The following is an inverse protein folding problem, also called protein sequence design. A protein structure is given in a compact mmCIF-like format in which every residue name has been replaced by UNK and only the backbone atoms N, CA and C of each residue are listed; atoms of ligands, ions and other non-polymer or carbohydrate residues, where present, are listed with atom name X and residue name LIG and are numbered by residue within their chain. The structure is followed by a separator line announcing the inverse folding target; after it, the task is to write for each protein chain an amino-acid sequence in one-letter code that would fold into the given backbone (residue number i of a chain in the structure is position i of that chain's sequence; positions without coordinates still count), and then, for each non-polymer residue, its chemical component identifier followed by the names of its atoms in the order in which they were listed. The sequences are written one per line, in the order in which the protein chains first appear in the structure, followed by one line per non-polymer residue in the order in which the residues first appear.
data_IF_944361485790
#
_entry.id   IF_944361485790
#
_cell.length_a   1.000
_cell.length_b   1.000
_cell.length_c   1.000
_cell.angle_alpha   90.00
_cell.angle_beta   90.00
_cell.angle_gamma   90.00
#
_symmetry.space_group_name_H-M   'P 1'
#
loop_
_entity.id
_entity.type
_entity.pdbx_description
1 polymer ?
#
# COMPACT_ATOMS: atom_id res chain seq x y z
N UNK A 1 14.84 9.21 -5.25
CA UNK A 1 15.23 10.09 -3.61
C UNK A 1 14.52 11.47 -3.93
N UNK A 2 15.75 12.24 -4.40
CA UNK A 2 15.42 13.95 -4.44
C UNK A 2 14.54 14.01 -4.24
N UNK A 3 13.40 13.91 -5.62
CA UNK A 3 12.48 14.69 -5.19
C UNK A 3 11.33 14.28 -4.30
N UNK A 4 11.31 13.16 -3.59
CA UNK A 4 10.80 13.63 -2.36
C UNK A 4 11.24 13.24 -1.53
N UNK A 5 12.82 13.38 -1.12
CA UNK A 5 13.22 14.24 -0.12
C UNK A 5 12.97 15.99 0.13
N UNK A 6 12.68 16.22 -1.65
CA UNK A 6 12.49 18.15 -1.22
C UNK A 6 11.02 18.16 -0.83
N UNK A 7 10.14 18.00 -0.86
CA UNK A 7 8.11 17.17 -1.32
C UNK A 7 8.60 17.09 0.40
N UNK A 8 9.32 16.10 0.94
CA UNK A 8 9.07 15.83 2.88
C UNK A 8 9.80 17.14 3.34
N UNK A 9 10.72 17.96 2.81
CA UNK A 9 11.12 18.95 3.68
C UNK A 9 10.33 19.99 3.76
N UNK A 10 9.09 20.13 3.10
CA UNK A 10 8.31 21.08 3.02
C UNK A 10 7.17 20.90 3.53
N UNK A 11 7.08 20.14 4.42
CA UNK A 11 5.41 19.41 5.64
C UNK A 11 5.70 21.11 5.87
N UNK A 12 4.54 21.32 6.47
CA UNK A 12 4.08 22.43 7.59
C UNK A 12 2.97 21.97 8.03
N UNK A 13 3.00 22.62 9.52
CA UNK A 13 1.61 22.46 10.54
C UNK A 13 0.61 23.28 9.78
N UNK A 14 -0.66 23.10 9.56
CA UNK A 14 -1.43 23.51 9.09
C UNK A 14 -2.71 23.91 9.97
N UNK A 15 -3.36 24.96 10.90
CA UNK A 15 -4.06 25.60 12.16
C UNK A 15 -3.89 24.84 13.70
N UNK A 16 -4.35 24.86 14.36
CA UNK A 16 -5.27 24.06 15.76
C UNK A 16 -5.78 22.99 15.28
N UNK A 17 -6.36 22.36 13.92
CA UNK A 17 -6.99 20.89 13.54
C UNK A 17 -5.89 20.56 13.44
N UNK A 18 -5.00 19.48 14.62
CA UNK A 18 -4.82 18.02 14.18
C UNK A 18 -6.25 17.42 14.04
N UNK A 19 -6.38 17.46 13.07
CA UNK A 19 -7.53 16.01 12.18
C UNK A 19 -6.36 15.30 12.04
N UNK A 20 -6.72 14.06 12.84
CA UNK A 20 -6.15 13.03 12.69
C UNK A 20 -6.40 12.66 11.25
N UNK A 21 -4.76 12.55 10.48
CA UNK A 21 -5.15 12.51 8.73
C UNK A 21 -5.01 13.11 7.72
N UNK A 22 -4.43 14.32 8.22
CA UNK A 22 -4.03 15.54 6.96
C UNK A 22 -2.18 15.44 6.95
N UNK A 23 -1.93 15.37 5.77
CA UNK A 23 -0.27 15.76 5.72
C UNK A 23 -0.74 17.28 4.84
N UNK A 24 0.04 18.47 5.69
CA UNK A 24 0.36 19.80 4.67
C UNK A 24 1.73 19.79 4.00
N UNK A 25 2.09 20.83 2.70
CA UNK A 25 3.02 20.84 1.96
C UNK A 25 3.22 22.11 1.36
N UNK A 26 4.25 22.52 1.68
CA UNK A 26 4.05 23.93 1.60
C UNK A 26 4.94 24.48 -0.03
N UNK A 27 4.50 24.23 -1.55
CA UNK A 27 5.54 23.68 -2.85
C UNK A 27 4.84 25.09 -3.45
N UNK A 28 5.90 25.92 -3.35
CA UNK A 28 5.66 26.94 -3.95
C UNK A 28 4.80 28.60 -2.78
N UNK A 29 4.11 28.98 -3.47
CA UNK A 29 2.95 29.42 -3.00
C UNK A 29 1.83 29.03 -2.88
N UNK A 30 1.90 27.72 -2.76
CA UNK A 30 0.64 27.21 -2.54
C UNK A 30 0.99 25.99 -1.01
N UNK A 31 -0.22 25.75 -0.54
CA UNK A 31 -0.46 25.04 0.36
C UNK A 31 -0.90 23.82 0.09
N UNK A 32 -0.65 22.88 -0.22
CA UNK A 32 -1.17 21.71 -0.66
C UNK A 32 -1.66 20.47 0.65
N UNK A 33 -2.79 19.87 0.62
CA UNK A 33 -3.27 19.07 1.72
C UNK A 33 -3.11 17.92 0.56
N UNK A 34 -2.54 16.48 1.37
CA UNK A 34 -2.84 15.25 1.21
C UNK A 34 -3.98 14.90 2.26
N UNK A 35 -4.82 14.09 2.14
CA UNK A 35 -6.00 13.09 2.56
C UNK A 35 -6.63 12.22 2.64
N UNK A 36 -6.84 11.58 3.01
CA UNK A 36 -7.68 10.04 2.60
C UNK A 36 -8.73 10.33 1.63
N UNK A 37 -9.33 11.87 1.75
CA UNK A 37 -10.19 12.07 -0.10
C UNK A 37 -9.16 12.11 -0.90
N UNK A 38 -8.01 12.66 -0.70
CA UNK A 38 -7.00 13.24 -1.84
C UNK A 38 -6.00 11.41 -2.62
N UNK A 39 -6.55 10.76 -1.78
CA UNK A 39 -5.74 9.44 -1.58
C UNK A 39 -6.67 8.47 -2.12
N UNK A 40 -8.21 8.06 -1.91
CA UNK A 40 -8.98 8.09 -2.45
C UNK A 40 -8.96 7.81 -4.05
N UNK A 41 -9.33 9.51 -4.44
CA UNK A 41 -9.61 10.11 -5.42
C UNK A 41 -8.12 9.69 -6.24
N UNK A 42 -6.84 9.63 -5.90
CA UNK A 42 -6.14 9.56 -6.41
C UNK A 42 -5.63 7.94 -7.53
N UNK A 43 -5.74 7.15 -6.08
CA UNK A 43 -5.86 5.48 -6.00
C UNK A 43 -7.28 5.24 -6.87
N UNK A 44 -8.12 5.44 -6.57
CA UNK A 44 -9.27 4.82 -7.42
C UNK A 44 -9.95 4.03 -5.96
N UNK A 45 -9.22 3.68 -4.96
CA UNK A 45 -9.86 2.86 -3.85
C UNK A 45 -10.63 3.28 -2.86
N UNK A 46 -11.56 2.32 -2.51
CA UNK A 46 -13.08 2.80 -2.12
C UNK A 46 -12.08 3.33 -0.34
N UNK A 47 -13.30 4.10 -0.17
CA UNK A 47 -13.16 4.67 1.47
C UNK A 47 -13.97 3.48 2.55
N UNK A 48 -14.49 2.44 1.13
CA UNK A 48 -15.40 1.59 1.97
C UNK A 48 -16.43 1.90 3.89
N UNK A 49 -16.48 0.74 4.18
CA UNK A 49 -17.19 0.64 5.78
C UNK A 49 -16.93 -0.63 6.06
N UNK A 50 -16.63 -0.85 6.94
CA UNK A 50 -15.95 -2.34 7.37
C UNK A 50 -17.17 -3.69 7.45
N UNK A 51 -17.65 -4.28 6.05
CA UNK A 51 -18.07 -4.90 5.74
C UNK A 51 -17.84 -6.14 6.66
N UNK A 52 -19.03 -6.88 7.04
CA UNK A 52 -18.58 -8.26 7.78
C UNK A 52 -18.87 -9.56 6.81
N UNK A 53 -17.73 -10.24 7.37
CA UNK A 53 -17.48 -11.64 6.23
C UNK A 53 -18.78 -12.27 6.63
N UNK A 54 -19.24 -12.42 5.45
CA UNK A 54 -20.87 -13.72 5.37
C UNK A 54 -20.22 -14.89 5.37
N UNK A 55 -19.88 -15.15 4.79
CA UNK A 55 -19.17 -16.56 4.43
C UNK A 55 -17.77 -17.35 4.21
N UNK A 56 -17.28 -18.05 5.38
CA UNK A 56 -16.16 -18.59 5.17
C UNK A 56 -16.33 -19.93 5.23
N UNK A 57 -16.65 -19.88 3.57
CA UNK A 57 -16.95 -21.35 3.25
C UNK A 57 -15.92 -22.46 3.03
N UNK A 58 -14.53 -22.32 2.89
CA UNK A 58 -13.49 -22.97 2.72
C UNK A 58 -12.29 -22.79 2.99
N UNK A 59 -12.00 -22.49 4.10
CA UNK A 59 -10.83 -22.00 5.07
C UNK A 59 -9.38 -22.74 4.48
N UNK A 60 -8.37 -22.04 3.15
CA UNK A 60 -7.47 -21.97 2.68
C UNK A 60 -7.60 -22.64 1.63
N UNK A 61 -8.85 -22.83 0.87
CA UNK A 61 -8.66 -22.86 -0.32
C UNK A 61 -7.71 -22.94 -1.57
N UNK A 62 -7.40 -21.39 -1.56
CA UNK A 62 -6.25 -21.27 -2.61
C UNK A 62 -4.92 -21.53 -1.93
N UNK A 63 -4.15 -21.59 -0.83
CA UNK A 63 -3.27 -21.88 0.17
C UNK A 63 -2.94 -23.76 -0.69
N UNK A 64 -4.41 -24.19 -0.26
CA UNK A 64 -4.20 -25.84 -0.37
C UNK A 64 -3.78 -25.94 -2.28
N UNK A 65 -4.67 -25.00 -3.08
CA UNK A 65 -4.35 -25.46 -4.20
C UNK A 65 -3.26 -24.81 -5.19
N UNK A 66 -2.64 -23.70 -4.58
CA UNK A 66 -1.47 -23.35 -5.24
C UNK A 66 0.19 -23.09 -4.70
N UNK A 67 -0.24 -23.47 -3.17
CA UNK A 67 0.78 -23.23 -2.25
C UNK A 67 1.31 -23.91 -1.61
N UNK A 68 1.48 -25.59 -1.93
CA UNK A 68 1.71 -27.00 -1.54
C UNK A 68 1.75 -27.00 0.23
N UNK A 69 0.04 -26.27 0.72
CA UNK A 69 -0.26 -26.08 2.04
C UNK A 69 1.44 -26.02 2.85
N UNK A 70 1.84 -24.69 2.38
CA UNK A 70 2.80 -24.20 3.34
C UNK A 70 2.26 -23.12 4.39
N UNK A 71 0.92 -24.21 5.81
CA UNK A 71 0.23 -23.76 6.30
C UNK A 71 0.69 -22.23 7.29
N UNK A 72 1.65 -22.12 8.00
CA UNK A 72 2.09 -21.73 9.02
C UNK A 72 3.23 -20.62 8.84
N UNK A 73 3.93 -20.44 7.76
CA UNK A 73 5.45 -20.03 8.04
C UNK A 73 5.78 -19.24 6.61
N UNK A 74 4.95 -18.74 5.61
CA UNK A 74 5.41 -17.99 4.51
C UNK A 74 5.69 -16.71 5.05
N UNK A 75 6.46 -15.99 4.72
CA UNK A 75 6.85 -14.88 4.61
C UNK A 75 6.51 -13.85 3.22
N UNK A 76 7.05 -12.63 3.46
CA UNK A 76 6.45 -11.88 2.50
C UNK A 76 7.35 -11.98 0.92
N UNK A 77 8.35 -12.45 1.53
CA UNK A 77 9.54 -12.46 0.43
C UNK A 77 9.78 -13.80 0.09
N UNK A 78 9.04 -15.03 0.62
CA UNK A 78 8.53 -16.60 -0.19
C UNK A 78 7.35 -16.43 -0.84
N UNK A 79 6.61 -15.94 -0.30
CA UNK A 79 4.94 -15.34 -1.22
C UNK A 79 5.28 -14.67 -2.69
N UNK A 80 5.89 -14.13 -2.75
CA UNK A 80 6.93 -13.18 -3.31
C UNK A 80 7.70 -14.35 -5.04
N UNK A 81 8.58 -15.27 -4.29
CA UNK A 81 8.93 -15.88 -4.89
C UNK A 81 7.96 -17.08 -5.68
N UNK A 82 6.74 -17.75 -4.66
CA UNK A 82 6.29 -18.65 -4.90
C UNK A 82 5.40 -17.80 -6.12
N UNK A 83 4.53 -16.52 -6.36
CA UNK A 83 4.13 -15.90 -6.83
C UNK A 83 4.63 -15.66 -8.53
N UNK A 84 5.81 -15.67 -8.45
CA UNK A 84 6.73 -15.40 -9.76
C UNK A 84 6.61 -16.89 -10.48
N UNK A 85 6.45 -18.19 -9.06
CA UNK A 85 6.48 -19.26 -10.02
C UNK A 85 5.49 -19.84 -10.32
N UNK A 86 4.15 -18.64 -10.20
CA UNK A 86 3.03 -19.27 -10.32
C UNK A 86 2.60 -19.42 -11.94
N UNK A 87 2.20 -20.53 -12.64
CA UNK A 87 1.83 -20.27 -14.08
C UNK A 87 0.69 -19.75 -14.51
N UNK A 88 0.12 -18.79 -14.50
CA UNK A 88 -1.16 -17.77 -14.56
C UNK A 88 -1.52 -18.25 -16.07
N UNK A 89 -1.13 -18.75 -17.34
CA UNK A 89 -1.80 -19.62 -18.10
C UNK A 89 -2.53 -20.70 -17.92
N UNK A 90 -2.25 -21.58 -16.93
CA UNK A 90 -2.81 -22.80 -16.93
C UNK A 90 -3.95 -22.67 -15.84
N UNK A 91 -3.87 -22.03 -15.04
CA UNK A 91 -4.73 -21.61 -13.55
C UNK A 91 -6.15 -20.86 -13.84
N UNK A 92 -7.33 -21.25 -13.12
CA UNK A 92 -8.37 -20.87 -13.03
C UNK A 92 -8.25 -18.90 -13.06
N UNK A 93 -9.42 -18.49 -13.92
CA UNK A 93 -9.18 -17.04 -13.88
C UNK A 93 -9.64 -15.97 -13.27
N UNK A 94 -10.66 -17.04 -12.36
CA UNK A 94 -11.45 -16.15 -10.83
C UNK A 94 -9.95 -16.60 -9.62
N UNK A 95 -9.21 -17.59 -10.28
CA UNK A 95 -8.37 -17.94 -8.16
C UNK A 95 -7.12 -16.78 -9.13
N UNK A 96 -6.63 -17.03 -10.45
CA UNK A 96 -5.59 -15.72 -10.74
C UNK A 96 -5.86 -14.61 -10.27
N UNK A 97 -7.40 -14.23 -10.47
CA UNK A 97 -7.75 -12.84 -9.78
C UNK A 97 -7.51 -12.63 -8.62
N UNK A 98 -8.21 -13.33 -7.98
CA UNK A 98 -8.11 -14.00 -6.16
C UNK A 98 -6.71 -13.64 -5.53
N UNK A 99 -5.45 -14.59 -6.27
CA UNK A 99 -4.21 -14.27 -6.06
C UNK A 99 -3.43 -12.71 -6.12
N UNK A 100 -4.03 -12.35 -7.64
CA UNK A 100 -3.31 -11.19 -7.88
C UNK A 100 -3.92 -9.91 -6.97
N UNK A 101 -4.93 -10.18 -6.60
CA UNK A 101 -5.93 -8.87 -5.58
C UNK A 101 -4.99 -9.27 -4.15
N UNK A 102 -5.55 -10.20 -3.59
CA UNK A 102 -3.69 -10.13 -2.36
C UNK A 102 -2.53 -10.16 -2.60
N UNK A 103 -2.24 -10.09 -3.61
CA UNK A 103 -1.01 -9.97 -3.84
C UNK A 103 -0.51 -8.22 -3.65
N UNK A 104 -1.61 -7.51 -4.35
CA UNK A 104 -1.62 -6.38 -4.27
C UNK A 104 -2.22 -5.79 -3.00
N UNK A 105 -3.28 -5.98 -2.50
CA UNK A 105 -3.07 -5.32 -1.14
C UNK A 105 -2.42 -5.78 -0.63
N UNK A 106 -1.65 -6.93 -0.09
CA UNK A 106 -0.51 -7.14 1.25
C UNK A 106 1.15 -6.47 0.74
N UNK A 107 1.22 -6.68 -0.58
CA UNK A 107 3.00 -5.80 -1.38
C UNK A 107 2.50 -4.34 -1.65
N UNK A 108 1.67 -4.18 -2.72
CA UNK A 108 1.32 -3.05 -2.51
C UNK A 108 1.05 -1.61 -2.22
N UNK A 109 -0.38 -1.99 -1.61
CA UNK A 109 -1.04 -1.01 -1.28
C UNK A 109 0.09 -1.15 0.66
N UNK A 110 0.06 -2.16 1.38
CA UNK A 110 0.61 -2.22 2.61
C UNK A 110 1.74 -1.97 2.54
N UNK A 111 2.64 -2.52 1.81
CA UNK A 111 3.93 -2.43 1.40
C UNK A 111 5.00 -2.43 2.80
N UNK A 112 4.38 -3.82 3.15
CA UNK A 112 5.09 -4.37 4.09
C UNK A 112 6.46 -5.23 3.73
N UNK A 113 7.35 -5.49 4.84
CA UNK A 113 8.32 -5.43 4.80
C UNK A 113 8.81 -7.41 4.27
N UNK A 114 9.85 -7.46 3.76
CA UNK A 114 9.44 -9.12 3.17
C UNK A 114 9.85 -10.46 4.32
N UNK A 115 10.29 -9.60 5.45
CA UNK A 115 10.15 -10.82 6.87
C UNK A 115 8.98 -11.08 7.21
N UNK A 116 7.68 -9.96 7.34
CA UNK A 116 6.31 -9.99 7.41
C UNK A 116 5.35 -11.21 7.47
N UNK A 117 4.76 -11.84 7.94
CA UNK A 117 4.06 -12.88 7.74
C UNK A 117 2.86 -12.42 6.76
N UNK A 118 2.52 -13.74 5.50
CA UNK A 118 1.32 -12.88 4.92
C UNK A 118 0.21 -13.00 5.41
N UNK A 119 -0.95 -12.22 5.32
CA UNK A 119 -1.98 -12.11 5.82
C UNK A 119 -2.92 -13.53 5.46
N UNK A 120 -2.70 -14.33 5.70
CA UNK A 120 -3.81 -15.32 5.87
C UNK A 120 -5.29 -15.91 5.84
N UNK A 121 -5.78 -14.43 6.67
CA UNK A 121 -7.06 -14.43 6.57
C UNK A 121 -7.96 -13.59 5.29
N UNK A 122 -6.98 -12.66 4.45
CA UNK A 122 -7.50 -12.31 3.47
C UNK A 122 -6.97 -13.49 2.40
N UNK A 123 -6.24 -14.46 2.52
CA UNK A 123 -6.51 -15.26 1.18
C UNK A 123 -7.60 -16.41 1.97
N UNK A 124 -8.35 -16.40 2.85
CA UNK A 124 -9.68 -16.75 2.89
C UNK A 124 -10.87 -15.69 2.75
N UNK A 125 -10.56 -14.57 2.46
CA UNK A 125 -11.93 -13.48 2.65
C UNK A 125 -11.81 -13.18 0.98
N UNK A 126 -10.80 -13.46 0.40
CA UNK A 126 -10.91 -13.49 -1.38
C UNK A 126 -11.80 -13.77 -1.79
N UNK A 127 -12.10 -15.20 -0.87
CA UNK A 127 -13.09 -16.24 -1.90
C UNK A 127 -14.24 -15.69 -2.00
N UNK A 128 -14.59 -14.58 -1.18
CA UNK A 128 -15.47 -14.05 -1.50
C UNK A 128 -15.43 -12.91 -2.22
N UNK A 129 -15.10 -12.77 -3.73
CA UNK A 129 -14.48 -11.32 -4.15
C UNK A 129 -15.34 -10.03 -4.18
N UNK A 130 -16.57 -10.43 -4.23
CA UNK A 130 -17.50 -8.95 -3.52
C UNK A 130 -17.62 -8.63 -2.36
N UNK A 131 -17.28 -9.35 -1.51
CA UNK A 131 -16.57 -8.66 -0.13
C UNK A 131 -15.09 -8.13 -0.04
N UNK A 132 -14.28 -8.63 -0.86
CA UNK A 132 -12.82 -8.33 -0.60
C UNK A 132 -12.78 -7.26 -1.33
N UNK A 133 -13.72 -7.23 -2.74
CA UNK A 133 -13.59 -5.78 -3.45
C UNK A 133 -14.23 -4.55 -2.52
N UNK A 134 -14.95 -4.80 -1.60
CA UNK A 134 -15.78 -3.75 -1.03
C UNK A 134 -14.76 -3.66 -0.06
N UNK A 135 -13.83 -4.36 0.67
CA UNK A 135 -13.37 -3.88 1.60
C UNK A 135 -12.49 -2.55 1.68
N UNK A 136 -12.57 -1.31 2.80
CA UNK A 136 -11.64 -0.14 2.49
C UNK A 136 -10.34 0.08 2.20
N UNK A 137 -9.91 -0.21 1.25
CA UNK A 137 -8.98 -0.52 0.88
C UNK A 137 -7.79 0.63 0.65
N UNK A 138 -8.85 1.79 0.29
CA UNK A 138 -8.20 3.13 0.03
C UNK A 138 -7.98 3.95 1.79
N UNK A 139 -8.88 3.17 2.88
CA UNK A 139 -8.76 3.35 3.91
C UNK A 139 -7.25 3.33 4.65
N UNK A 140 -7.30 1.57 4.25
CA UNK A 140 -6.19 0.77 4.96
C UNK A 140 -4.84 1.22 4.46
N UNK A 141 -4.89 1.60 3.29
CA UNK A 141 -3.89 2.14 2.42
C UNK A 141 -3.13 3.11 3.15
N UNK A 142 -4.33 3.95 3.41
CA UNK A 142 -4.27 5.63 3.66
C UNK A 142 -3.47 5.48 5.26
N UNK A 143 -4.02 4.40 5.70
CA UNK A 143 -3.17 4.50 6.94
C UNK A 143 -1.84 4.01 7.29
N UNK A 144 -1.56 3.32 6.93
CA UNK A 144 -0.05 2.82 6.25
C UNK A 144 0.81 4.08 5.79
N UNK A 145 -0.14 4.59 4.82
CA UNK A 145 1.01 5.40 4.01
C UNK A 145 1.12 6.84 4.60
N UNK A 146 0.17 7.17 5.14
CA UNK A 146 0.08 8.36 6.95
C UNK A 146 1.11 8.30 7.51
N UNK A 147 0.61 7.37 8.25
CA UNK A 147 2.03 6.68 9.11
C UNK A 147 3.36 6.23 8.63
N UNK A 148 3.63 6.13 7.99
CA UNK A 148 4.76 5.85 7.47
C UNK A 148 5.77 7.32 6.82
N UNK A 149 4.45 8.33 6.46
CA UNK A 149 5.05 10.20 5.88
C UNK A 149 5.34 10.53 7.43
N UNK A 150 4.16 10.58 8.11
CA UNK A 150 4.64 11.47 9.58
C UNK A 150 5.70 10.89 10.30
N UNK A 151 5.62 8.85 10.29
CA UNK A 151 6.87 8.61 11.16
C UNK A 151 8.50 9.21 10.20
N UNK A 152 8.54 9.29 8.89
CA UNK A 152 9.78 9.53 7.68
C UNK A 152 9.61 11.25 7.99
N UNK A 153 8.55 12.35 8.14
CA UNK A 153 8.86 13.73 8.45
C UNK A 153 8.95 14.08 9.72
N UNK A 154 8.75 13.09 11.00
CA UNK A 154 8.65 13.64 12.39
C UNK A 154 9.97 14.20 12.91
N UNK A 155 10.80 15.62 13.34
CA UNK A 155 12.27 16.23 13.52
C UNK A 155 12.90 16.45 12.53
N UNK A 156 12.88 15.68 11.20
CA UNK A 156 13.47 15.51 10.03
C UNK A 156 14.13 16.96 9.34
N UNK A 157 13.01 17.86 9.34
CA UNK A 157 13.36 18.91 8.97
C UNK A 157 15.05 20.02 9.35
N UNK A 158 14.55 19.72 10.77
CA UNK A 158 15.50 20.19 12.07
C UNK A 158 16.99 19.28 11.84
N UNK A 159 16.72 17.85 11.94
CA UNK A 159 18.02 16.85 11.66
C UNK A 159 18.65 17.41 10.62
N UNK A 160 17.67 17.68 9.18
CA UNK A 160 18.47 17.99 8.08
C UNK A 160 19.11 19.25 8.37
N UNK A 161 18.76 20.50 8.74
CA UNK A 161 19.83 21.62 9.14
C UNK A 161 20.35 21.54 10.00
N UNK A 162 20.58 20.72 11.07
CA UNK A 162 21.43 20.55 12.09
C UNK A 162 22.71 19.80 11.30
N UNK A 163 22.41 18.97 10.66
CA UNK A 163 23.64 17.70 9.89
C UNK A 163 24.19 18.87 8.66
N UNK A 164 23.66 19.80 8.02
CA UNK A 164 24.12 20.67 7.06
C UNK A 164 25.01 21.74 7.86
N UNK A 165 24.43 22.02 8.70
CA UNK A 165 25.58 22.94 9.69
C UNK A 165 26.67 22.79 10.20
N UNK A 166 27.20 20.93 10.81
CA UNK A 166 28.48 20.33 10.35
C UNK A 166 28.70 19.44 9.23
N UNK A 167 28.29 19.42 8.24
CA UNK A 167 28.69 19.09 6.87
C UNK A 167 27.89 20.19 5.99
N UNK A 168 28.40 20.89 5.61
CA UNK A 168 28.07 21.40 4.24
C UNK A 168 27.31 20.91 3.17
N UNK A 169 28.38 19.65 2.96
CA UNK A 169 28.30 19.05 1.33
C UNK A 169 26.76 18.14 1.87
N UNK A 170 26.18 17.89 2.94
CA UNK A 170 25.03 16.92 2.91
C UNK A 170 24.00 17.50 2.45
N UNK A 171 23.40 16.63 1.27
CA UNK A 171 22.43 17.23 0.28
C UNK A 171 20.93 16.55 0.45
N UNK A 172 21.30 15.50 1.25
CA UNK A 172 20.03 14.60 1.15
C UNK A 172 19.44 13.95 2.64
N UNK A 173 18.78 13.68 3.29
CA UNK A 173 18.05 13.04 3.82
C UNK A 173 17.56 11.11 3.20
N UNK A 174 17.98 10.35 3.85
CA UNK A 174 17.28 8.63 3.98
C UNK A 174 16.28 8.98 4.45
N UNK A 175 15.29 8.35 3.68
CA UNK A 175 13.64 7.86 4.25
C UNK A 175 13.43 6.28 4.42
N UNK A 176 12.53 6.19 5.43
CA UNK A 176 12.17 4.90 5.42
C UNK A 176 10.38 4.99 4.87
N UNK A 177 9.92 5.38 3.66
CA UNK A 177 8.44 5.23 3.41
C UNK A 177 7.66 3.48 3.26
N UNK A 178 7.03 3.21 3.92
CA UNK A 178 6.38 2.26 3.58
C UNK A 178 4.66 2.74 2.71
N UNK A 179 4.31 1.26 2.04
CA UNK A 179 3.03 1.74 1.55
C UNK A 179 3.25 2.48 -0.48
N UNK A 180 4.46 2.63 -0.54
CA UNK A 180 5.37 3.49 -1.73
C UNK A 180 6.20 2.46 -2.35
N UNK A 181 6.42 1.15 -1.69
CA UNK A 181 8.02 1.02 -2.13
C UNK A 181 8.08 0.17 -3.48
N UNK A 182 6.72 -0.03 -3.83
CA UNK A 182 6.71 -1.13 -5.04
C UNK A 182 6.44 -0.60 -6.72
N UNK A 183 6.17 0.83 -6.63
CA UNK A 183 5.75 1.45 -7.58
C UNK A 183 7.09 1.99 -8.17
N UNK A 184 8.80 1.73 -8.19
CA UNK A 184 9.41 2.44 -8.66
C UNK A 184 9.79 1.54 -9.85
N UNK A 185 9.50 0.04 -9.39
CA UNK A 185 10.53 -1.16 -10.76
C UNK A 185 9.36 -2.22 -10.67
N UNK A 186 8.60 -2.49 -11.84
CA UNK A 186 7.62 -3.20 -12.07
C UNK A 186 6.14 -2.87 -11.86
N UNK A 187 5.87 -2.41 -13.55
CA UNK A 187 4.43 -2.38 -14.06
C UNK A 187 3.48 -1.84 -13.50
N UNK A 188 3.78 -0.50 -13.63
CA UNK A 188 2.51 0.68 -12.93
C UNK A 188 1.53 0.16 -14.21
N UNK A 189 1.89 -0.42 -15.72
CA UNK A 189 0.80 -0.73 -16.79
C UNK A 189 0.26 -1.67 -16.84
N UNK A 190 0.49 -3.12 -15.81
CA UNK A 190 0.02 -3.72 -15.74
C UNK A 190 -1.26 -4.24 -14.69
N UNK A 191 -0.92 -3.65 -13.31
CA UNK A 191 -1.20 -3.31 -12.16
C UNK A 191 -2.59 -2.23 -12.44
N UNK A 192 -2.13 -1.14 -13.40
CA UNK A 192 -3.48 -0.45 -13.62
C UNK A 192 -4.39 -0.88 -14.81
N UNK A 193 -4.11 -1.98 -15.62
CA UNK A 193 -4.76 -2.87 -16.40
C UNK A 193 -6.19 -3.63 -15.32
N UNK A 194 -5.22 -4.03 -14.43
CA UNK A 194 -5.97 -4.99 -13.30
C UNK A 194 -6.94 -3.71 -12.71
N UNK A 195 -6.48 -2.82 -12.30
CA UNK A 195 -7.40 -1.77 -11.16
C UNK A 195 -8.58 -1.47 -12.04
N UNK A 196 -8.13 -0.90 -13.24
CA UNK A 196 -8.88 0.11 -14.22
C UNK A 196 -10.35 -0.84 -14.84
N UNK A 197 -9.76 -2.53 -15.18
CA UNK A 197 -11.11 -3.15 -15.17
C UNK A 197 -11.48 -4.22 -14.38
N UNK A 198 -11.26 -3.68 -13.05
CA UNK A 198 -11.94 -5.01 -12.04
C UNK A 198 -12.53 -4.47 -10.69
N UNK A 199 -11.58 -2.74 -10.08
CA UNK A 199 -12.02 -1.93 -9.41
C UNK A 199 -12.75 -0.38 -9.74
N UNK A 200 -12.57 -0.23 -11.02
CA UNK A 200 -13.57 1.00 -11.38
C UNK A 200 -15.16 0.45 -12.06
N UNK A 201 -16.09 0.71 -10.74
CA UNK A 201 -17.45 0.74 -11.61
C UNK A 201 -17.49 0.83 -12.42
N UNK A 202 -17.99 0.43 -13.59
CA UNK A 202 -18.37 0.60 -15.40
C UNK A 202 -19.48 1.34 -15.01
N UNK A 203 -19.64 2.76 -15.50
CA UNK A 203 -20.26 4.28 -14.71
C UNK A 203 -21.12 3.45 -16.31
#
# INVERSE_FOLDING_TARGET
GVTLHNVLLRQAAHGEYKGEDQLWFQIGEHLIRLSIGEWCLVTGLSYGVDTALTNNKTVHRLLNTYFDSLFHNINLKQFDALFEELDFETMDDIDTLKIVLIYFADRVLNGRKGHCQINFSWLNEVDDIDHFLNCPWGRLSWETVYESLNNALNEKDEKFKMTRLEKPNHKIEKYNVYGFTLMKELTLSAMLVVIILYFLPSN
#
